data_IF_595111331658
#
_entry.id   IF_595111331658
#
_cell.length_a   1.000
_cell.length_b   1.000
_cell.length_c   1.000
_cell.angle_alpha   90.00
_cell.angle_beta   90.00
_cell.angle_gamma   90.00
#
_symmetry.space_group_name_H-M   'P 1'
#
loop_
_entity.id
_entity.type
_entity.pdbx_description
1 polymer ?
#
# COMPACT_ATOMS: atom_id res chain seq x y z
N UNK A 1 -0.38 -17.79 15.29
CA UNK A 1 0.44 -17.96 13.99
C UNK A 1 -0.16 -16.95 13.14
N UNK A 2 1.15 -16.92 11.86
CA UNK A 2 0.92 -15.94 11.00
C UNK A 2 -0.13 -15.53 9.71
N UNK A 3 -1.45 -16.17 10.47
CA UNK A 3 -2.53 -16.20 9.55
C UNK A 3 -3.39 -14.76 9.92
N UNK A 4 -3.42 -14.29 10.93
CA UNK A 4 -3.87 -13.43 11.64
C UNK A 4 -3.25 -11.76 10.53
N UNK A 5 -2.26 -12.27 9.80
CA UNK A 5 -0.95 -11.18 9.13
C UNK A 5 -1.97 -10.66 7.90
N UNK A 6 -2.35 -11.31 7.20
CA UNK A 6 -2.75 -11.36 5.59
C UNK A 6 -4.19 -10.23 5.85
N UNK A 7 -4.91 -10.22 6.74
CA UNK A 7 -5.84 -9.12 7.10
C UNK A 7 -4.94 -7.68 7.67
N UNK A 8 -4.57 -7.04 7.23
CA UNK A 8 -3.86 -5.97 7.12
C UNK A 8 -3.05 -5.31 6.51
N UNK A 9 -2.56 -6.18 4.89
CA UNK A 9 -1.27 -5.25 4.37
C UNK A 9 -1.95 -4.15 3.46
N UNK A 10 -3.27 -4.34 2.87
CA UNK A 10 -4.23 -3.44 2.15
C UNK A 10 -4.39 -2.25 3.39
N UNK A 11 -4.99 -2.80 4.67
CA UNK A 11 -5.61 -1.75 5.60
C UNK A 11 -4.19 -0.71 6.24
N UNK A 12 -2.50 -1.28 6.37
CA UNK A 12 -1.60 -0.63 6.36
C UNK A 12 -0.78 0.05 5.23
N UNK A 13 -1.21 -0.68 4.44
CA UNK A 13 -0.74 0.18 3.09
C UNK A 13 -1.59 1.58 2.67
N UNK A 14 -2.84 1.62 3.10
CA UNK A 14 -4.09 2.54 3.23
C UNK A 14 -3.37 3.44 4.16
N UNK A 15 -3.18 3.58 5.52
CA UNK A 15 -2.70 4.27 5.89
C UNK A 15 -1.28 4.54 6.04
N UNK A 16 -0.58 4.17 5.14
CA UNK A 16 0.51 4.57 4.94
C UNK A 16 0.74 5.41 3.50
N UNK A 17 -0.03 5.22 2.41
CA UNK A 17 -0.58 6.17 1.96
C UNK A 17 -1.29 7.46 2.34
N UNK A 18 -2.29 7.17 3.60
CA UNK A 18 -2.65 8.55 4.32
C UNK A 18 -1.34 9.37 4.86
N UNK A 19 -0.74 8.88 5.00
CA UNK A 19 0.74 10.08 5.96
C UNK A 19 2.08 9.92 4.64
N UNK A 20 1.83 9.53 3.29
CA UNK A 20 3.08 9.95 2.49
C UNK A 20 3.04 10.23 1.06
N UNK A 21 1.67 10.21 1.08
CA UNK A 21 0.69 10.37 0.01
C UNK A 21 -0.08 11.98 -0.34
N UNK A 22 0.51 12.79 -1.08
CA UNK A 22 -0.48 13.83 -1.17
C UNK A 22 -2.14 13.74 -1.30
N UNK A 23 -2.56 12.83 -2.24
CA UNK A 23 -4.08 12.07 -2.37
C UNK A 23 -3.36 10.77 -2.16
N UNK A 24 -4.38 10.69 -1.00
CA UNK A 24 -4.29 8.60 -1.15
C UNK A 24 -5.04 7.90 -1.95
N UNK A 25 -5.93 8.56 -2.91
CA UNK A 25 -6.52 7.66 -3.50
C UNK A 25 -5.90 8.19 -5.36
N UNK A 26 -5.09 8.92 -5.24
CA UNK A 26 -4.41 8.73 -6.55
C UNK A 26 -2.85 8.85 -5.98
N UNK A 27 -2.25 7.50 -5.72
CA UNK A 27 -0.71 7.26 -5.19
C UNK A 27 0.21 7.81 -6.11
N UNK A 28 1.13 8.14 -5.53
CA UNK A 28 2.56 8.07 -6.56
C UNK A 28 4.00 7.47 -5.84
N UNK A 29 3.59 7.13 -4.70
CA UNK A 29 5.07 6.59 -4.21
C UNK A 29 4.74 5.24 -4.07
N UNK A 30 3.29 4.69 -3.73
CA UNK A 30 3.32 3.29 -3.08
C UNK A 30 2.29 2.68 -4.24
N UNK A 31 2.50 2.40 -5.41
CA UNK A 31 1.76 1.48 -6.33
C UNK A 31 1.31 0.33 -6.38
N UNK A 32 0.08 0.39 -7.04
CA UNK A 32 -0.65 -1.19 -7.48
C UNK A 32 -0.19 -1.75 -7.91
N UNK A 33 0.49 -2.95 -8.33
CA UNK A 33 0.34 -4.32 -9.65
C UNK A 33 -0.41 -5.31 -9.08
N UNK A 34 -1.82 -4.97 -10.00
CA UNK A 34 -2.82 -6.25 -9.70
C UNK A 34 -1.64 -7.39 -10.30
N UNK A 35 -2.87 -7.83 -9.32
CA UNK A 35 -2.27 -9.95 -9.64
C UNK A 35 -0.71 -10.14 -8.62
N UNK A 36 -0.56 -8.65 -8.18
CA UNK A 36 1.00 -8.79 -7.39
C UNK A 36 1.00 -8.15 -5.77
N UNK A 37 0.49 -7.02 -5.92
CA UNK A 37 0.71 -6.31 -4.65
C UNK A 37 0.53 -4.94 -4.57
N UNK A 38 1.79 -4.55 -4.23
CA UNK A 38 2.27 -3.21 -3.43
C UNK A 38 3.62 -3.18 -4.24
N UNK A 39 3.97 -1.58 -4.66
CA UNK A 39 5.52 -1.67 -4.98
C UNK A 39 5.82 0.03 -4.87
N UNK A 40 6.99 -0.03 -4.69
CA UNK A 40 7.36 1.57 -4.58
C UNK A 40 8.05 1.88 -5.93
N UNK A 41 7.99 3.47 -6.14
CA UNK A 41 7.82 4.00 -7.50
C UNK A 41 9.31 4.31 -7.74
N UNK A 42 9.90 3.88 -8.54
CA UNK A 42 11.78 3.97 -8.86
C UNK A 42 11.46 5.31 -9.29
N UNK A 43 12.17 6.14 -8.17
CA UNK A 43 12.70 7.70 -8.18
C UNK A 43 14.41 8.00 -8.77
#
# INVERSE_FOLDING_TARGET
GYEDSTANVKLYIWYLRRKVEADPRNPRYILTKRGTGYYLADI
#
